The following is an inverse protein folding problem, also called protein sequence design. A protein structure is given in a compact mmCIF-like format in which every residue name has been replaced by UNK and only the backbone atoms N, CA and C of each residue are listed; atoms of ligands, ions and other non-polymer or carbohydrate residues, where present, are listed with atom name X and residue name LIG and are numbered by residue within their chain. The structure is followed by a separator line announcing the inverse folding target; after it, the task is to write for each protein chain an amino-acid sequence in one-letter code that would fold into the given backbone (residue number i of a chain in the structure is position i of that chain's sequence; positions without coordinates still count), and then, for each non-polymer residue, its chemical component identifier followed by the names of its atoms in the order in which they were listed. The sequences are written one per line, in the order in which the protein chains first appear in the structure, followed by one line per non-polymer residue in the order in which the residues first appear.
data_IF_894973982792
#
_entry.id   IF_894973982792
#
_cell.length_a   1.000
_cell.length_b   1.000
_cell.length_c   1.000
_cell.angle_alpha   90.00
_cell.angle_beta   90.00
_cell.angle_gamma   90.00
#
_symmetry.space_group_name_H-M   'P 1'
#
loop_
_entity.id
_entity.type
_entity.pdbx_description
1 polymer ?
#
# COMPACT_ATOMS: atom_id res chain seq x y z
N UNK A 1 27.23 -5.54 -13.27
CA UNK A 1 26.61 -4.66 -14.52
C UNK A 1 25.63 -5.39 -14.85
N UNK A 2 24.02 -5.42 -14.83
CA UNK A 2 23.25 -5.61 -15.08
C UNK A 2 22.98 -5.55 -16.54
N UNK A 3 22.64 -6.63 -17.52
CA UNK A 3 22.85 -5.75 -18.71
C UNK A 3 20.86 -6.14 -19.82
N UNK A 4 20.14 -5.30 -19.41
CA UNK A 4 18.92 -5.51 -19.96
C UNK A 4 18.77 -5.01 -21.40
N UNK A 5 17.91 -6.74 -22.07
CA UNK A 5 18.13 -6.54 -23.46
C UNK A 5 16.50 -6.05 -23.80
N UNK A 6 17.18 -4.92 -25.04
CA UNK A 6 16.51 -3.72 -25.42
C UNK A 6 16.03 -4.27 -26.75
N UNK A 7 14.90 -4.22 -26.77
CA UNK A 7 13.75 -4.89 -28.34
C UNK A 7 14.97 -3.80 -29.11
N UNK A 8 14.60 -3.98 -30.43
CA UNK A 8 14.79 -2.64 -31.81
C UNK A 8 14.31 -1.13 -31.48
N UNK A 9 12.96 -1.77 -31.15
CA UNK A 9 12.11 -0.37 -31.02
C UNK A 9 12.70 0.39 -29.41
N UNK A 10 12.69 0.09 -28.43
CA UNK A 10 13.27 0.09 -27.44
C UNK A 10 14.71 0.76 -27.35
N UNK A 11 15.79 0.25 -28.38
CA UNK A 11 16.90 1.21 -28.19
C UNK A 11 16.67 1.99 -29.44
N UNK A 12 15.81 2.18 -30.02
CA UNK A 12 15.32 3.18 -31.39
C UNK A 12 14.74 5.08 -30.25
N UNK A 13 13.99 3.99 -29.20
CA UNK A 13 13.21 5.04 -28.24
C UNK A 13 14.50 5.68 -26.74
N UNK A 14 15.43 4.86 -26.78
CA UNK A 14 16.28 5.00 -25.60
C UNK A 14 17.25 6.33 -26.49
N UNK A 15 17.73 5.87 -27.90
CA UNK A 15 18.42 6.44 -28.58
C UNK A 15 17.85 8.08 -28.94
N UNK A 16 16.51 7.83 -29.35
CA UNK A 16 15.71 9.36 -29.58
C UNK A 16 15.12 10.18 -28.58
N UNK A 17 14.47 9.42 -27.30
CA UNK A 17 14.04 10.21 -26.15
C UNK A 17 14.87 9.80 -24.94
N UNK A 18 15.98 9.61 -24.98
CA UNK A 18 16.27 8.84 -23.80
C UNK A 18 16.08 8.03 -22.66
N UNK A 19 14.85 7.29 -22.91
CA UNK A 19 14.04 6.81 -22.23
C UNK A 19 12.91 5.51 -22.37
N UNK A 20 12.78 4.66 -22.23
CA UNK A 20 11.93 3.34 -23.06
C UNK A 20 11.55 2.73 -21.54
N UNK A 21 10.62 1.97 -22.02
CA UNK A 21 9.64 1.17 -20.95
C UNK A 21 9.82 -0.17 -20.55
N UNK A 22 10.57 -0.56 -20.02
CA UNK A 22 10.81 -2.25 -19.78
C UNK A 22 8.97 -3.40 -20.18
N UNK A 23 9.35 -4.27 -20.44
CA UNK A 23 8.35 -5.41 -20.66
C UNK A 23 8.78 -5.65 -19.18
N UNK A 24 7.14 -6.47 -18.78
CA UNK A 24 7.25 -7.25 -17.47
C UNK A 24 8.58 -8.53 -17.38
N UNK A 25 8.70 -8.92 -18.66
CA UNK A 25 9.94 -9.91 -18.58
C UNK A 25 11.01 -9.43 -18.41
N UNK A 26 11.62 -8.27 -18.69
CA UNK A 26 12.70 -7.61 -18.62
C UNK A 26 13.00 -7.14 -17.54
N UNK A 27 12.08 -6.78 -16.78
CA UNK A 27 12.17 -6.72 -15.20
C UNK A 27 12.34 -8.15 -14.55
N UNK A 28 11.81 -9.51 -14.46
CA UNK A 28 11.87 -10.46 -13.86
C UNK A 28 13.24 -10.77 -14.50
N UNK A 29 13.46 -10.73 -15.15
CA UNK A 29 14.80 -10.97 -15.70
C UNK A 29 15.98 -9.85 -14.69
N UNK A 30 16.15 -9.14 -14.77
CA UNK A 30 16.78 -8.26 -14.13
C UNK A 30 16.69 -8.75 -12.46
N UNK A 31 15.71 -8.89 -11.97
CA UNK A 31 15.58 -9.03 -10.58
C UNK A 31 16.31 -10.71 -10.23
N UNK A 32 16.30 -11.52 -11.36
CA UNK A 32 16.83 -13.18 -11.75
C UNK A 32 18.62 -12.92 -11.27
N UNK A 33 19.13 -11.58 -12.28
CA UNK A 33 20.25 -11.47 -12.34
C UNK A 33 21.33 -10.83 -11.07
N UNK A 34 20.40 -10.19 -10.18
CA UNK A 34 20.45 -9.70 -8.80
C UNK A 34 20.35 -10.62 -7.93
N UNK A 35 19.42 -11.62 -7.76
CA UNK A 35 19.46 -12.88 -7.29
C UNK A 35 20.66 -13.84 -7.34
N UNK A 36 21.00 -14.03 -9.12
CA UNK A 36 22.39 -14.76 -8.66
C UNK A 36 23.57 -14.50 -8.66
N UNK A 37 23.44 -13.18 -8.07
CA UNK A 37 24.87 -12.74 -7.94
C UNK A 37 24.72 -13.09 -6.34
N UNK A 38 24.06 -13.66 -5.82
CA UNK A 38 24.11 -14.16 -4.34
C UNK A 38 23.21 -13.23 -3.56
N UNK A 39 22.81 -12.15 -3.65
CA UNK A 39 21.44 -11.07 -2.67
C UNK A 39 20.62 -12.40 -2.49
N UNK A 40 20.26 -11.93 -1.04
CA UNK A 40 18.94 -13.21 -0.19
C UNK A 40 17.68 -11.96 -1.16
N UNK A 41 16.27 -12.40 -0.88
CA UNK A 41 15.18 -11.52 -1.02
C UNK A 41 15.25 -10.02 0.27
N UNK A 42 15.12 -10.78 1.29
CA UNK A 42 15.79 -10.00 2.48
C UNK A 42 16.00 -9.25 2.21
N UNK A 43 17.57 -9.23 1.63
CA UNK A 43 18.40 -8.21 1.87
C UNK A 43 18.29 -6.91 0.35
N UNK A 44 17.77 -7.74 -0.37
CA UNK A 44 17.13 -7.05 -1.71
C UNK A 44 15.98 -5.98 -1.37
N UNK A 45 15.35 -7.00 -1.02
CA UNK A 45 13.97 -5.50 -0.29
C UNK A 45 14.02 -4.89 0.85
N UNK A 46 15.33 -5.08 1.68
CA UNK A 46 15.35 -3.67 2.62
C UNK A 46 16.56 -2.74 1.71
N UNK A 47 17.25 -3.39 0.47
CA UNK A 47 18.37 -2.36 -0.06
C UNK A 47 17.39 -1.27 -1.28
N UNK A 48 16.23 -2.21 -1.69
CA UNK A 48 15.81 -1.22 -2.43
C UNK A 48 14.88 -0.48 -2.11
N UNK A 49 14.36 -0.83 -0.88
CA UNK A 49 13.17 -0.55 -0.30
C UNK A 49 12.88 1.40 -0.85
N UNK A 50 12.16 1.81 -2.09
CA UNK A 50 11.52 2.86 -1.91
C UNK A 50 11.67 4.07 -0.85
N UNK A 51 12.71 4.90 -0.79
CA UNK A 51 12.94 6.25 0.26
C UNK A 51 12.10 7.09 -0.96
N UNK A 52 11.25 8.35 -0.25
CA UNK A 52 10.36 9.12 -0.66
C UNK A 52 10.57 9.44 -1.77
N UNK A 53 9.05 8.97 -2.14
CA UNK A 53 7.79 9.88 -1.81
C UNK A 53 7.39 8.84 -1.02
N UNK A 54 7.73 7.43 -0.95
CA UNK A 54 7.38 6.40 -0.19
C UNK A 54 6.53 5.36 -0.96
N UNK A 55 6.50 4.13 -0.01
CA UNK A 55 5.74 3.37 -0.22
C UNK A 55 4.34 3.62 -0.12
N UNK A 56 3.53 3.20 -0.94
CA UNK A 56 1.64 3.52 -0.60
C UNK A 56 1.46 2.48 -0.09
N UNK A 57 0.34 2.35 1.06
CA UNK A 57 -0.55 0.98 1.59
C UNK A 57 -1.61 1.53 2.06
N UNK A 58 -2.53 0.47 1.43
CA UNK A 58 -3.97 0.24 1.72
C UNK A 58 -4.41 -1.16 2.29
N UNK A 59 -4.79 -1.34 3.32
CA UNK A 59 -4.99 -3.05 4.07
C UNK A 59 -6.81 -2.74 3.74
N UNK A 60 -6.91 -3.60 3.73
CA UNK A 60 -8.50 -4.09 3.73
C UNK A 60 -8.75 -5.18 4.33
N UNK A 61 -10.34 -5.42 5.22
CA UNK A 61 -10.76 -6.29 6.36
C UNK A 61 -12.05 -6.45 5.31
N UNK A 62 -12.20 -6.96 4.96
CA UNK A 62 -13.57 -8.25 4.45
C UNK A 62 -14.40 -9.30 4.97
N UNK A 63 -14.99 -8.66 6.35
CA UNK A 63 -16.06 -9.47 7.07
C UNK A 63 -17.33 -9.00 7.53
N UNK A 64 -17.85 -10.16 7.79
CA UNK A 64 -19.54 -9.34 8.16
C UNK A 64 -19.54 -8.34 9.24
N UNK A 65 -19.10 -8.21 10.33
CA UNK A 65 -18.63 -7.18 11.27
C UNK A 65 -18.63 -5.71 10.11
N UNK A 66 -17.17 -5.84 9.18
CA UNK A 66 -16.75 -4.61 8.79
C UNK A 66 -17.76 -4.19 7.90
N UNK A 67 -18.41 -5.48 6.90
CA UNK A 67 -19.69 -4.93 6.27
C UNK A 67 -20.97 -4.04 7.09
N UNK A 68 -21.48 -4.45 8.29
CA UNK A 68 -22.65 -3.56 9.08
C UNK A 68 -21.81 -2.64 9.24
N UNK A 69 -20.69 -2.77 9.35
CA UNK A 69 -20.46 -0.81 9.49
C UNK A 69 -20.67 0.10 8.62
N UNK A 70 -20.38 -0.54 7.18
CA UNK A 70 -20.20 -0.12 5.86
C UNK A 70 -21.67 0.22 6.04
N UNK A 71 -22.68 -0.24 6.03
CA UNK A 71 -24.48 -0.28 5.87
C UNK A 71 -24.46 1.18 6.16
N UNK A 72 -23.73 1.51 7.47
CA UNK A 72 -24.19 2.92 7.37
C UNK A 72 -23.71 4.18 6.96
N UNK A 73 -22.56 3.43 5.60
CA UNK A 73 -22.56 5.12 5.35
C UNK A 73 -23.98 5.62 4.39
N UNK A 74 -23.80 6.88 4.19
CA UNK A 74 -24.44 7.28 3.14
C UNK A 74 -24.80 7.16 2.14
N UNK A 75 -22.84 7.47 1.54
CA UNK A 75 -22.99 7.06 0.11
C UNK A 75 -21.91 5.82 -0.28
N UNK A 76 -22.27 5.39 -1.02
CA UNK A 76 -21.88 3.78 -1.15
C UNK A 76 -21.30 2.40 -0.57
N UNK A 77 -22.38 2.15 0.37
CA UNK A 77 -22.56 1.30 1.30
C UNK A 77 -22.68 0.11 0.54
N UNK A 78 -22.57 -0.12 -0.80
CA UNK A 78 -22.23 -1.42 -1.31
C UNK A 78 -20.20 -1.43 -1.42
N UNK A 79 -19.82 -0.35 -0.88
CA UNK A 79 -18.00 -0.59 -1.20
C UNK A 79 -17.55 -0.47 0.52
N UNK A 80 -16.85 -1.41 0.58
CA UNK A 80 -15.93 -1.53 1.58
C UNK A 80 -15.00 -0.05 1.43
N UNK A 81 -14.40 0.10 2.75
CA UNK A 81 -13.43 0.77 2.97
C UNK A 81 -12.01 0.54 3.44
N UNK A 82 -10.93 0.62 3.62
CA UNK A 82 -9.81 -0.44 3.76
C UNK A 82 -9.72 -0.05 4.88
N UNK A 83 -8.56 -0.77 5.71
CA UNK A 83 -9.11 -0.51 7.47
C UNK A 83 -7.56 0.30 7.70
N UNK A 84 -8.02 1.21 9.21
CA UNK A 84 -6.87 2.05 9.11
C UNK A 84 -7.17 2.38 10.75
N UNK A 85 -6.04 3.15 11.53
CA UNK A 85 -5.85 3.70 13.03
C UNK A 85 -6.39 5.07 12.99
N UNK A 86 -6.77 5.69 11.47
CA UNK A 86 -6.85 7.38 11.14
C UNK A 86 -5.56 7.79 11.22
N UNK A 87 -5.51 7.81 9.47
CA UNK A 87 -4.23 9.03 8.64
C UNK A 87 -4.88 9.67 8.58
N UNK A 88 -4.56 10.95 8.79
CA UNK A 88 -4.21 12.58 8.65
C UNK A 88 -4.12 12.64 6.96
N UNK A 89 -5.82 12.05 6.26
CA UNK A 89 -6.02 12.85 5.27
C UNK A 89 -6.33 13.95 5.66
N UNK A 90 -6.03 15.32 4.98
CA UNK A 90 -6.13 16.67 4.81
C UNK A 90 -7.22 16.42 3.06
N UNK A 91 -7.96 17.40 3.30
CA UNK A 91 -8.62 18.16 2.13
C UNK A 91 -7.63 19.38 1.28
N UNK A 92 -7.12 19.17 0.87
CA UNK A 92 -6.63 20.49 -0.50
C UNK A 92 -7.03 20.75 -1.54
N UNK A 93 -7.98 22.03 -1.56
CA UNK A 93 -8.35 22.46 -2.88
C UNK A 93 -7.57 22.29 -3.80
N UNK A 94 -6.45 22.57 -3.88
CA UNK A 94 -5.49 22.69 -5.02
C UNK A 94 -4.99 21.14 -5.24
N UNK A 95 -5.33 20.24 -5.01
CA UNK A 95 -5.05 18.81 -4.83
C UNK A 95 -6.32 18.09 -5.51
N UNK A 96 -7.20 19.07 -6.00
CA UNK A 96 -8.47 18.47 -6.55
C UNK A 96 -8.19 18.57 -7.80
N UNK A 97 -8.44 16.87 -8.48
CA UNK A 97 -7.78 16.68 -9.88
C UNK A 97 -8.87 15.71 -10.72
N UNK A 98 -8.86 15.64 -11.46
CA UNK A 98 -9.27 14.07 -12.49
C UNK A 98 -9.22 12.94 -11.82
N UNK A 99 -7.82 12.72 -11.50
CA UNK A 99 -7.34 11.36 -10.63
C UNK A 99 -7.32 11.86 -9.08
N UNK A 100 -7.87 12.90 -8.57
CA UNK A 100 -7.90 12.89 -7.22
C UNK A 100 -9.27 13.62 -6.78
N UNK A 101 -10.50 13.21 -7.09
CA UNK A 101 -11.64 13.72 -7.45
C UNK A 101 -12.35 14.87 -6.18
N UNK A 102 -11.70 14.32 -5.27
CA UNK A 102 -11.88 14.49 -3.81
C UNK A 102 -11.12 15.39 -2.83
N UNK A 103 -9.84 16.00 -3.98
CA UNK A 103 -8.62 16.57 -2.99
C UNK A 103 -8.17 16.39 -1.95
N UNK A 104 -8.26 14.70 -1.81
CA UNK A 104 -7.74 14.01 -0.32
C UNK A 104 -6.42 13.75 -0.12
N UNK A 105 -5.41 14.35 0.40
CA UNK A 105 -4.19 13.83 0.33
C UNK A 105 -3.89 13.80 1.63
N UNK A 106 -2.36 12.58 1.93
CA UNK A 106 -1.65 12.20 3.08
C UNK A 106 -1.29 13.29 3.40
N UNK A 107 -1.29 13.35 4.88
CA UNK A 107 -0.87 14.25 5.56
C UNK A 107 0.82 13.93 5.79
N UNK A 108 1.87 14.23 5.40
CA UNK A 108 3.51 13.62 5.18
C UNK A 108 3.56 12.38 4.89
N UNK A 109 5.30 12.22 4.42
CA UNK A 109 5.98 11.22 3.83
C UNK A 109 5.01 10.04 4.36
N UNK A 110 5.30 9.35 3.79
CA UNK A 110 5.09 7.71 4.23
C UNK A 110 6.31 7.20 4.97
N UNK A 111 6.29 6.55 6.29
CA UNK A 111 7.48 6.06 6.78
C UNK A 111 7.69 4.56 7.02
N UNK A 112 6.32 3.89 5.80
CA UNK A 112 6.06 2.50 5.76
C UNK A 112 7.21 2.19 5.34
N UNK A 113 7.61 0.58 6.31
CA UNK A 113 8.92 -0.24 6.07
C UNK A 113 8.06 -1.32 5.81
N UNK A 114 8.62 -2.31 4.37
CA UNK A 114 8.25 -3.69 4.42
C UNK A 114 9.23 -4.11 4.67
N UNK A 115 9.36 -5.44 5.75
CA UNK A 115 10.87 -5.91 5.75
C UNK A 115 10.02 -7.74 5.74
N UNK A 116 10.95 -8.49 5.11
CA UNK A 116 10.95 -10.20 5.03
C UNK A 116 11.82 -10.63 6.78
N UNK A 117 10.98 -11.40 7.25
CA UNK A 117 11.13 -12.33 8.33
C UNK A 117 11.47 -13.85 8.15
N UNK A 118 12.80 -13.78 7.17
CA UNK A 118 13.28 -15.68 6.73
C UNK A 118 12.85 -16.53 8.05
N UNK A 119 13.44 -16.14 9.22
CA UNK A 119 13.20 -16.94 10.18
C UNK A 119 11.86 -18.10 10.69
N UNK A 120 10.77 -16.55 10.40
CA UNK A 120 9.75 -17.18 10.78
C UNK A 120 8.53 -17.04 9.43
N UNK A 121 9.24 -16.78 8.63
CA UNK A 121 8.82 -16.70 7.18
C UNK A 121 7.35 -15.72 6.98
N UNK A 122 7.70 -14.69 7.64
CA UNK A 122 6.68 -13.49 7.98
C UNK A 122 7.05 -12.22 6.86
N UNK A 123 6.37 -11.67 6.02
CA UNK A 123 6.31 -10.22 5.17
C UNK A 123 5.65 -9.39 6.80
N UNK A 124 6.36 -8.58 6.87
CA UNK A 124 6.06 -7.83 8.40
C UNK A 124 6.27 -6.67 7.39
N UNK A 125 4.73 -5.80 7.69
CA UNK A 125 4.27 -4.09 7.09
C UNK A 125 4.42 -3.54 8.30
N UNK A 126 4.64 -2.26 8.41
CA UNK A 126 5.28 -1.01 9.49
C UNK A 126 4.78 0.02 8.87
N UNK A 127 4.42 0.65 10.02
CA UNK A 127 4.53 2.27 9.87
C UNK A 127 3.78 2.74 10.66
N UNK A 128 3.27 4.12 10.55
CA UNK A 128 1.93 5.24 11.51
C UNK A 128 0.62 4.36 11.30
N UNK A 129 -0.44 4.97 11.56
CA UNK A 129 -1.43 5.06 10.92
C UNK A 129 -2.25 5.76 10.07
N UNK A 130 -1.14 6.88 9.28
CA UNK A 130 -0.82 7.50 8.47
C UNK A 130 -1.09 6.73 7.17
N UNK A 131 0.00 5.57 7.18
CA UNK A 131 0.66 5.08 6.25
C UNK A 131 -0.34 3.96 6.00
N UNK A 132 -1.42 3.11 6.32
CA UNK A 132 -2.28 1.88 5.98
C UNK A 132 -3.64 3.13 6.54
N UNK A 133 -4.46 3.23 4.65
CA UNK A 133 -5.37 3.83 4.52
C UNK A 133 -6.40 3.06 5.27
N UNK A 134 -7.71 3.69 5.07
CA UNK A 134 -8.93 2.77 5.74
C UNK A 134 -9.68 2.71 7.44
N UNK A 135 -10.49 1.72 8.36
CA UNK A 135 -11.07 1.57 9.36
C UNK A 135 -10.54 0.48 10.03
N UNK A 136 -9.56 0.39 11.41
CA UNK A 136 -9.68 -0.90 11.96
C UNK A 136 -10.95 -1.20 13.04
N UNK A 137 -10.91 -2.76 12.86
CA UNK A 137 -12.30 -3.17 14.31
C UNK A 137 -12.67 -2.31 15.40
N UNK A 138 -13.48 -2.13 15.50
CA UNK A 138 -13.11 -1.10 16.86
C UNK A 138 -13.00 -2.12 18.47
N UNK A 139 -13.20 -3.22 17.95
CA UNK A 139 -12.28 -4.09 19.37
C UNK A 139 -10.84 -3.57 19.82
N UNK A 140 -10.34 -2.99 18.94
CA UNK A 140 -8.96 -2.81 18.45
C UNK A 140 -8.62 -1.84 19.11
N UNK A 141 -8.97 -0.36 19.10
CA UNK A 141 -9.23 0.72 18.84
C UNK A 141 -9.61 1.58 19.82
N UNK A 142 -10.66 0.89 20.91
CA UNK A 142 -11.26 1.96 22.02
C UNK A 142 -10.35 2.26 23.04
N UNK A 143 -9.85 3.28 23.50
CA UNK A 143 -9.77 4.02 24.24
C UNK A 143 -10.02 5.41 24.86
N UNK A 144 -10.57 5.37 26.24
CA UNK A 144 -11.58 6.68 26.76
C UNK A 144 -11.32 8.14 25.89
N UNK A 145 -12.22 8.47 25.28
CA UNK A 145 -12.85 9.69 24.58
C UNK A 145 -12.19 11.11 24.82
N UNK A 146 -10.84 11.49 24.86
CA UNK A 146 -10.16 12.86 25.27
C UNK A 146 -10.66 13.44 24.08
N UNK A 147 -11.28 14.18 24.28
CA UNK A 147 -12.12 15.30 23.26
C UNK A 147 -11.32 16.53 22.61
N UNK A 148 -10.07 16.31 21.61
CA UNK A 148 -9.83 17.73 21.10
C UNK A 148 -10.17 17.56 19.46
N UNK A 149 -10.51 18.49 19.22
CA UNK A 149 -10.61 18.95 17.63
C UNK A 149 -9.72 18.52 16.56
N UNK A 150 -10.09 17.28 15.82
CA UNK A 150 -9.51 17.17 14.14
C UNK A 150 -10.57 17.28 13.43
N UNK A 151 -10.56 18.24 12.43
CA UNK A 151 -11.43 18.54 10.74
C UNK A 151 -10.74 17.22 10.16
N UNK A 152 -12.00 16.40 9.50
CA UNK A 152 -11.75 15.48 8.37
C UNK A 152 -13.18 16.26 7.77
N UNK A 153 -12.97 15.98 6.15
CA UNK A 153 -13.68 16.00 5.42
C UNK A 153 -14.87 14.94 5.17
N UNK A 154 -15.73 14.92 5.37
CA UNK A 154 -16.58 13.80 5.01
C UNK A 154 -16.99 14.18 3.63
N UNK A 155 -16.69 15.63 2.80
CA UNK A 155 -16.69 15.85 1.29
C UNK A 155 -16.12 16.74 1.31
N UNK A 156 -15.65 17.36 -0.01
CA UNK A 156 -14.90 18.34 -0.68
C UNK A 156 -15.14 19.72 0.44
N UNK A 157 -14.96 20.34 0.95
CA UNK A 157 -15.39 21.36 1.49
C UNK A 157 -16.34 21.55 2.79
N UNK A 158 -16.67 20.41 3.07
CA UNK A 158 -17.83 20.40 4.10
C UNK A 158 -16.51 19.69 5.37
N UNK A 159 -16.40 20.45 6.59
CA UNK A 159 -15.70 19.79 7.48
C UNK A 159 -16.67 19.56 8.59
N UNK A 160 -16.38 18.66 9.45
CA UNK A 160 -16.80 17.77 10.41
C UNK A 160 -15.76 17.72 11.72
N UNK A 161 -15.89 17.85 12.68
CA UNK A 161 -15.35 18.02 14.10
C UNK A 161 -15.45 16.35 14.41
N UNK A 162 -14.38 16.10 14.17
CA UNK A 162 -14.06 14.24 14.75
C UNK A 162 -13.13 14.31 15.70
N UNK A 163 -13.19 13.58 16.57
CA UNK A 163 -12.46 13.00 17.42
C UNK A 163 -11.18 12.73 17.37
N UNK A 164 -9.84 13.61 18.15
CA UNK A 164 -8.78 13.20 18.06
C UNK A 164 -8.26 11.97 17.83
N UNK A 165 -8.18 11.44 17.16
CA UNK A 165 -7.22 9.53 16.95
C UNK A 165 -5.76 10.37 17.48
N UNK A 166 -5.20 9.41 17.97
CA UNK A 166 -3.48 9.73 18.29
C UNK A 166 -3.24 8.77 16.60
N UNK A 167 -1.99 9.24 16.51
CA UNK A 167 -1.25 8.32 15.07
C UNK A 167 -0.55 7.19 15.71
N UNK A 168 -0.75 6.18 15.97
CA UNK A 168 0.03 4.95 16.78
C UNK A 168 0.56 4.43 15.66
N UNK A 169 1.78 3.82 15.90
CA UNK A 169 2.49 2.63 15.19
C UNK A 169 1.38 1.46 14.80
N UNK A 170 1.31 0.98 13.49
CA UNK A 170 0.92 0.06 13.00
C UNK A 170 2.04 -0.82 12.46
N UNK A 171 1.78 -2.63 12.84
CA UNK A 171 2.61 -3.80 12.57
C UNK A 171 1.55 -4.34 11.64
N UNK A 172 1.54 -5.09 10.61
CA UNK A 172 1.29 -5.96 9.64
C UNK A 172 1.99 -6.87 9.79
N UNK A 173 1.67 -8.05 10.53
CA UNK A 173 2.68 -9.47 9.94
C UNK A 173 1.77 -10.51 9.50
N UNK A 174 2.40 -11.19 8.27
CA UNK A 174 1.46 -11.75 7.25
C UNK A 174 2.55 -13.16 7.24
N UNK A 175 2.16 -14.18 7.32
CA UNK A 175 2.71 -15.60 6.70
C UNK A 175 2.67 -16.01 5.17
N UNK A 176 3.64 -15.83 5.20
CA UNK A 176 4.11 -15.45 3.02
C UNK A 176 3.31 -17.37 2.30
N UNK A 177 3.95 -18.14 3.43
CA UNK A 177 3.23 -19.51 2.28
C UNK A 177 1.65 -19.86 2.43
N UNK A 178 0.81 -18.72 2.69
CA UNK A 178 -0.38 -18.72 2.54
C UNK A 178 -1.00 -16.83 1.82
N UNK A 179 0.27 -16.67 1.43
CA UNK A 179 -0.12 -15.04 0.89
C UNK A 179 -0.43 -15.78 -0.96
N UNK A 180 -1.10 -15.18 -1.50
CA UNK A 180 -1.08 -14.90 -2.99
C UNK A 180 -0.98 -13.28 -3.05
N UNK A 181 -0.61 -13.14 -4.45
CA UNK A 181 0.19 -12.11 -5.02
C UNK A 181 -0.04 -11.42 -6.08
N UNK A 182 -0.61 -10.44 -6.78
CA UNK A 182 -1.19 -10.42 -7.64
C UNK A 182 -0.36 -8.80 -7.91
N UNK A 183 0.70 -8.69 -9.61
CA UNK A 183 1.47 -7.55 -9.77
C UNK A 183 0.18 -6.63 -10.77
N UNK A 184 -0.11 -5.36 -10.22
CA UNK A 184 -1.14 -4.63 -11.04
C UNK A 184 -2.74 -4.90 -11.03
N UNK A 185 -2.85 -4.84 -10.09
CA UNK A 185 -3.90 -4.82 -9.79
C UNK A 185 -5.51 -4.23 -10.45
N UNK A 186 -5.98 -4.66 -11.03
CA UNK A 186 -6.93 -3.81 -11.49
C UNK A 186 -8.11 -3.19 -10.53
N UNK A 187 -8.40 -2.36 -10.57
CA UNK A 187 -9.47 -1.65 -9.28
C UNK A 187 -10.55 -2.70 -9.19
N UNK A 188 -10.72 -2.77 -7.83
CA UNK A 188 -12.08 -3.56 -7.45
C UNK A 188 -13.36 -2.94 -7.06
N UNK A 189 -14.30 -3.12 -7.71
CA UNK A 189 -15.56 -2.12 -7.60
C UNK A 189 -16.34 -1.61 -5.86
N UNK A 190 -16.41 -3.13 -5.50
CA UNK A 190 -16.67 -3.56 -4.26
C UNK A 190 -15.60 -2.96 -3.30
N UNK A 191 -14.31 -2.36 -3.69
CA UNK A 191 -13.26 -1.52 -2.55
C UNK A 191 -13.92 0.09 -2.50
N UNK A 192 -13.73 0.83 -1.88
CA UNK A 192 -14.23 2.19 -1.58
C UNK A 192 -12.62 2.86 -1.65
N UNK A 193 -11.87 3.59 -2.54
CA UNK A 193 -10.57 4.25 -2.21
C UNK A 193 -10.57 5.78 -1.90
N UNK A 194 -11.76 6.23 -1.66
CA UNK A 194 -12.05 7.29 -1.18
C UNK A 194 -10.66 8.03 -0.09
N UNK A 195 -10.30 7.48 1.09
CA UNK A 195 -9.47 7.40 2.00
C UNK A 195 -8.74 6.67 1.79
N UNK A 196 -7.37 6.22 0.55
CA UNK A 196 -6.39 5.79 0.12
C UNK A 196 -5.86 6.49 -1.07
N UNK A 197 -5.06 5.94 -1.49
CA UNK A 197 -4.17 6.89 -2.44
C UNK A 197 -5.21 6.11 -3.85
N UNK A 198 -4.57 6.96 -5.26
CA UNK A 198 -5.79 6.73 -6.12
C UNK A 198 -5.20 5.16 -6.54
N UNK A 199 -6.39 4.96 -7.09
CA UNK A 199 -6.30 3.16 -7.35
C UNK A 199 -5.54 2.73 -8.84
N UNK A 200 -5.13 4.08 -9.90
CA UNK A 200 -4.37 3.85 -10.89
C UNK A 200 -2.62 3.67 -9.97
N UNK A 201 -2.44 4.39 -8.89
CA UNK A 201 -1.18 4.09 -8.04
C UNK A 201 -0.83 2.26 -7.89
N UNK A 202 -2.19 2.07 -7.67
CA UNK A 202 -1.70 0.37 -7.27
C UNK A 202 -1.57 -0.49 -8.82
N UNK A 203 -2.25 0.29 -9.59
CA UNK A 203 -2.78 -0.22 -11.48
C UNK A 203 -1.77 -0.26 -11.78
N UNK A 204 -0.92 0.63 -11.96
CA UNK A 204 0.15 1.44 -12.99
C UNK A 204 1.48 0.95 -11.91
N UNK A 205 1.42 0.40 -10.44
CA UNK A 205 2.91 0.32 -9.81
C UNK A 205 2.53 0.11 -8.50
N UNK A 206 1.61 -1.15 -8.68
CA UNK A 206 1.11 -1.81 -7.32
C UNK A 206 1.46 -3.22 -7.10
N UNK A 207 1.14 -3.69 -6.00
CA UNK A 207 0.97 -5.40 -5.90
C UNK A 207 -0.33 -5.64 -4.98
N UNK A 208 -0.88 -6.64 -5.50
CA UNK A 208 -2.16 -6.66 -3.92
C UNK A 208 -2.02 -8.07 -3.35
N UNK A 209 -1.91 -8.07 -2.57
CA UNK A 209 -1.46 -9.19 -1.35
C UNK A 209 -2.80 -9.65 -1.06
N UNK A 210 -3.36 -10.84 -0.77
CA UNK A 210 -4.47 -11.62 -0.75
C UNK A 210 -4.02 -13.01 0.63
N UNK A 211 -5.23 -12.26 1.76
CA UNK A 211 -4.86 -13.97 2.66
C UNK A 211 -6.32 -14.24 3.46
N UNK A 212 -6.73 -15.24 3.83
CA UNK A 212 -7.12 -15.31 5.35
C UNK A 212 -6.54 -14.36 6.51
N UNK A 213 -7.51 -13.86 7.45
CA UNK A 213 -7.23 -13.47 8.54
C UNK A 213 -6.49 -13.72 9.59
N UNK A 214 -6.70 -15.25 9.38
CA UNK A 214 -5.81 -16.51 10.10
C UNK A 214 -4.74 -16.12 10.22
N UNK A 215 -3.88 -15.68 9.05
CA UNK A 215 -2.61 -15.58 9.02
C UNK A 215 -2.20 -14.46 8.60
N UNK A 216 -2.83 -13.09 8.95
CA UNK A 216 -2.45 -11.73 9.41
C UNK A 216 -2.65 -11.52 11.31
N UNK A 217 -1.68 -11.05 11.69
CA UNK A 217 -1.51 -10.59 13.09
C UNK A 217 -1.28 -8.90 12.73
N UNK A 218 -2.20 -8.10 13.53
CA UNK A 218 -2.21 -6.57 13.53
C UNK A 218 -1.95 -6.54 15.20
N UNK A 219 -0.92 -5.66 15.22
CA UNK A 219 -0.24 -5.18 16.27
C UNK A 219 -1.02 -3.62 15.91
N UNK A 220 -1.27 -2.34 16.96
CA UNK A 220 -1.41 -1.40 17.10
C UNK A 220 -0.64 -0.22 18.66
N UNK A 221 0.15 0.42 18.13
CA UNK A 221 0.62 1.11 19.40
C UNK A 221 1.58 -0.44 20.15
N UNK A 222 1.12 0.16 21.76
CA UNK A 222 1.61 -0.46 22.55
C UNK A 222 1.16 -1.67 22.70
N UNK A 223 -0.12 -2.13 22.11
CA UNK A 223 -1.12 -3.00 22.59
C UNK A 223 -0.66 -4.65 21.95
N UNK A 224 -1.38 -5.86 22.39
CA UNK A 224 -0.88 -7.00 21.73
C UNK A 224 -0.84 -7.31 21.02
N UNK A 225 -0.54 -8.48 19.81
CA UNK A 225 -1.09 -8.12 18.51
C UNK A 225 -2.50 -9.37 18.25
N UNK A 226 -3.06 -9.38 17.63
CA UNK A 226 -4.41 -9.35 17.52
C UNK A 226 -4.57 -10.14 16.07
N UNK A 227 -5.05 -11.30 15.78
CA UNK A 227 -5.16 -11.91 14.61
C UNK A 227 -6.94 -11.39 14.30
N UNK A 228 -6.91 -11.01 12.42
CA UNK A 228 -7.91 -10.41 11.83
C UNK A 228 -8.66 -11.50 11.79
N UNK A 229 -9.86 -11.18 10.72
CA UNK A 229 -11.11 -11.83 11.03
C UNK A 229 -11.11 -11.50 9.45
N UNK A 230 -11.60 -12.66 8.34
CA UNK A 230 -12.13 -12.72 6.74
C UNK A 230 -11.34 -12.61 6.39
N UNK A 231 -11.54 -12.22 4.37
CA UNK A 231 -10.24 -11.75 3.63
C UNK A 231 -9.60 -10.83 4.00
N UNK A 232 -8.34 -10.85 3.78
CA UNK A 232 -7.24 -9.52 4.53
C UNK A 232 -6.71 -9.18 2.59
N UNK A 233 -7.29 -8.30 2.17
CA UNK A 233 -6.36 -7.42 0.85
C UNK A 233 -5.25 -6.59 1.23
N UNK A 234 -4.01 -5.96 1.20
CA UNK A 234 -3.00 -5.63 1.63
C UNK A 234 -2.83 -5.10 -0.46
N UNK A 235 -2.77 -3.83 -0.53
CA UNK A 235 -2.08 -3.15 -1.33
C UNK A 235 -0.77 -2.53 -1.28
N UNK A 236 -0.13 -2.45 -2.14
CA UNK A 236 1.03 -2.08 -2.16
C UNK A 236 1.80 -0.90 -3.56
N UNK A 237 1.55 0.33 -3.06
CA UNK A 237 1.95 0.92 -4.94
C UNK A 237 3.17 2.08 -4.42
N UNK A 238 3.54 2.32 -5.25
CA UNK A 238 4.19 3.36 -5.23
C UNK A 238 3.73 4.24 -5.61
N UNK A 239 4.38 5.92 -5.56
CA UNK A 239 3.52 7.37 -5.24
C UNK A 239 3.22 7.85 -6.23
N UNK A 240 2.14 8.17 -6.36
CA UNK A 240 1.51 8.74 -7.27
C UNK A 240 1.77 9.37 -8.40
N UNK A 241 1.64 9.33 -9.66
CA UNK A 241 2.44 9.95 -10.85
C UNK A 241 1.87 11.22 -11.25
N UNK A 242 3.45 12.03 -11.46
CA UNK A 242 3.72 13.20 -11.42
C UNK A 242 4.48 14.04 -10.19
N UNK A 243 4.72 13.63 -9.37
CA UNK A 243 5.81 13.85 -8.39
C UNK A 243 7.20 13.87 -8.34
N UNK A 244 7.81 12.75 -8.89
CA UNK A 244 9.27 12.44 -9.20
C UNK A 244 10.08 11.59 -10.06
N UNK A 245 10.99 11.98 -10.21
CA UNK A 245 12.03 11.50 -11.59
C UNK A 245 11.82 10.46 -11.56
N UNK A 246 12.68 9.73 -12.84
CA UNK A 246 11.94 8.46 -13.82
C UNK A 246 13.08 7.13 -12.66
N UNK A 247 14.21 7.47 -12.28
CA UNK A 247 15.15 6.68 -11.50
C UNK A 247 14.95 6.20 -10.46
N UNK A 248 13.61 6.73 -9.67
CA UNK A 248 13.04 6.11 -8.67
C UNK A 248 11.91 4.89 -8.97
N UNK A 249 11.31 4.71 -10.09
CA UNK A 249 10.43 3.95 -10.50
C UNK A 249 10.94 2.81 -11.39
N UNK A 250 12.01 2.51 -12.22
CA UNK A 250 12.62 1.28 -12.04
C UNK A 250 13.17 0.86 -10.83
N UNK A 251 13.90 1.59 -10.15
CA UNK A 251 14.13 0.62 -8.84
C UNK A 251 12.57 0.21 -7.76
N UNK A 252 11.78 0.77 -7.94
CA UNK A 252 10.10 0.44 -7.15
C UNK A 252 9.90 -0.40 -8.15
N UNK A 253 9.65 -0.41 -9.74
CA UNK A 253 9.56 -2.04 -9.90
C UNK A 253 10.28 -3.35 -9.98
N UNK A 254 11.66 -3.01 -9.74
CA UNK A 254 12.61 -3.99 -9.54
C UNK A 254 12.16 -4.63 -7.84
N UNK A 255 12.00 -3.32 -6.83
CA UNK A 255 12.13 -3.89 -6.08
C UNK A 255 10.20 -4.78 -5.77
N UNK A 256 9.27 -4.26 -6.14
CA UNK A 256 7.87 -4.87 -6.27
C UNK A 256 7.97 -6.75 -6.57
N UNK A 257 8.96 -6.88 -7.99
CA UNK A 257 8.76 -7.68 -8.69
C UNK A 257 9.68 -8.35 -7.57
N UNK A 258 10.81 -8.20 -6.83
CA UNK A 258 11.67 -9.01 -6.22
C UNK A 258 10.59 -9.58 -4.93
N UNK A 259 9.69 -8.21 -4.16
CA UNK A 259 8.60 -8.96 -3.11
C UNK A 259 7.87 -9.67 -4.23
N UNK A 260 7.00 -10.08 -4.88
CA UNK A 260 6.16 -10.47 -5.44
C UNK A 260 6.42 -11.94 -5.86
N UNK A 261 8.27 -12.28 -6.58
CA UNK A 261 8.86 -13.13 -6.53
C UNK A 261 9.33 -14.00 -5.03
N UNK A 262 9.84 -13.45 -3.89
CA UNK A 262 9.75 -14.02 -2.82
C UNK A 262 8.25 -14.50 -2.42
N UNK A 263 7.55 -14.00 -2.42
CA UNK A 263 6.15 -14.68 -2.06
C UNK A 263 5.55 -15.93 -2.86
N UNK A 264 5.63 -15.49 -4.56
CA UNK A 264 5.39 -16.84 -5.49
C UNK A 264 6.65 -18.11 -5.10
N UNK A 265 7.32 -17.93 -4.54
CA UNK A 265 8.36 -19.23 -4.83
C UNK A 265 8.36 -19.87 -3.68
N UNK A 266 6.96 -19.94 -3.23
CA UNK A 266 6.97 -21.16 -1.71
C UNK A 266 7.55 -22.34 -2.01
#
# INVERSE_FOLDING_TARGET
MIEVPLTPEQRIDMDDRGRTKLQHSQLVQVVQEILAGGDSFPDIIERFHPRNPGVCMSLFVINDDTWKLMEKKEKHPERMLPMTTIPWFLWEENAESPSNPWGVTKFGPSDGKIRMDSKNSLLVISGNGGDFSGIVEGRITQTEYSRFRAVVPELPGQTKLVPRYESQPVSVSVSIGQLDADMYPRPQKELDYTFCESPRAYFEHGLLLRTDGSNVRLRVGNRRESQLRGEIRIFIGGPSPGTEANDNLLTHHVWLNTLHKAITLK
#
